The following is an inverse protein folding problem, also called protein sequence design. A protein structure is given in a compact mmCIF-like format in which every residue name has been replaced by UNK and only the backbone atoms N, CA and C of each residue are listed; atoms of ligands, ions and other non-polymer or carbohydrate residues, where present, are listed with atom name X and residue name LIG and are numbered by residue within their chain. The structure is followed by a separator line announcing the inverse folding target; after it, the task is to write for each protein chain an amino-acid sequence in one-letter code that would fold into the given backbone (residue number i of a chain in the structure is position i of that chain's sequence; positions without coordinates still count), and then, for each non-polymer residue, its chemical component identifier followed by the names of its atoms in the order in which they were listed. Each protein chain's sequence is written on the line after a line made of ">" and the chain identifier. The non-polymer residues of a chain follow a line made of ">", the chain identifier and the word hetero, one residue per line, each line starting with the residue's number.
data_IF_422973481602
#
_entry.id   IF_422973481602
#
_cell.length_a   1.000
_cell.length_b   1.000
_cell.length_c   1.000
_cell.angle_alpha   90.00
_cell.angle_beta   90.00
_cell.angle_gamma   90.00
#
_symmetry.space_group_name_H-M   'P 1'
#
loop_
_entity.id
_entity.type
_entity.pdbx_description
1 polymer ?
#
# COMPACT_ATOMS: atom_id res chain seq x y z
N UNK A 1 -12.31 13.75 21.48
CA UNK A 1 -12.21 12.72 21.75
C UNK A 1 -12.98 11.78 21.14
N UNK A 2 -11.90 10.95 20.18
CA UNK A 2 -12.47 10.49 19.24
C UNK A 2 -11.38 9.41 18.67
N UNK A 3 -11.03 8.59 19.52
CA UNK A 3 -9.80 7.54 19.37
C UNK A 3 -10.70 6.12 19.99
N UNK A 4 -11.39 5.73 19.82
CA UNK A 4 -11.99 4.52 19.68
C UNK A 4 -12.36 3.16 18.70
N UNK A 5 -11.94 2.94 17.59
CA UNK A 5 -12.50 1.73 17.38
C UNK A 5 -11.39 1.84 16.08
N UNK A 6 -10.22 1.64 16.22
CA UNK A 6 -8.81 1.11 14.99
C UNK A 6 -8.67 -0.17 15.90
N UNK A 7 -9.28 -0.79 15.36
CA UNK A 7 -8.96 -2.50 15.53
C UNK A 7 -7.72 -2.51 15.09
N UNK A 8 -7.03 -3.17 16.58
CA UNK A 8 -5.71 -3.57 16.29
C UNK A 8 -5.61 -4.90 15.69
N UNK A 9 -4.58 -4.46 14.45
CA UNK A 9 -4.50 -5.58 13.55
C UNK A 9 -4.02 -6.92 14.10
N UNK A 10 -4.76 -8.06 14.07
CA UNK A 10 -4.08 -8.88 14.25
C UNK A 10 -3.16 -9.48 13.84
N UNK A 11 -1.39 -9.11 13.76
CA UNK A 11 -0.62 -8.81 12.75
C UNK A 11 0.61 -9.11 13.82
N UNK A 12 1.28 -10.28 13.40
CA UNK A 12 2.73 -10.83 13.64
C UNK A 12 4.04 -9.85 12.84
N UNK A 13 5.02 -9.33 13.49
CA UNK A 13 6.10 -8.60 12.41
C UNK A 13 7.33 -9.93 13.17
N UNK A 14 7.19 -10.80 12.00
CA UNK A 14 8.96 -11.47 12.31
C UNK A 14 10.30 -10.75 11.74
N UNK A 15 10.98 -10.90 12.41
CA UNK A 15 12.34 -10.66 12.28
C UNK A 15 13.17 -11.34 12.23
N UNK A 16 14.29 -11.93 11.00
CA UNK A 16 15.32 -12.07 11.30
C UNK A 16 16.41 -12.33 11.62
N UNK A 17 16.56 -10.85 11.87
CA UNK A 17 17.91 -10.47 12.39
C UNK A 17 17.54 -9.04 13.27
N UNK A 18 18.63 -8.74 14.34
CA UNK A 18 18.16 -6.98 15.06
C UNK A 18 18.68 -6.22 14.01
N UNK A 19 18.85 -6.52 13.53
CA UNK A 19 19.39 -4.64 12.38
C UNK A 19 17.96 -4.55 11.75
N UNK A 20 17.04 -5.33 11.26
CA UNK A 20 15.92 -5.14 11.27
C UNK A 20 15.24 -4.13 12.27
N UNK A 21 15.20 -3.93 13.26
CA UNK A 21 14.52 -3.65 14.38
C UNK A 21 14.02 -1.87 14.77
N UNK A 22 14.74 -1.48 13.80
CA UNK A 22 14.17 0.13 13.72
C UNK A 22 13.27 0.03 12.70
N UNK A 23 13.15 -0.90 11.76
CA UNK A 23 12.28 -0.83 10.65
C UNK A 23 10.71 -1.30 11.19
N UNK A 24 10.79 -2.42 11.87
CA UNK A 24 9.82 -3.13 12.56
C UNK A 24 8.95 -2.34 13.35
N UNK A 25 9.64 -1.58 14.43
CA UNK A 25 9.51 -0.71 15.30
C UNK A 25 8.36 0.41 14.81
N UNK A 26 8.81 0.89 13.78
CA UNK A 26 8.75 1.76 12.89
C UNK A 26 6.97 1.59 12.30
N UNK A 27 7.16 -0.22 12.03
CA UNK A 27 5.83 -0.75 11.53
C UNK A 27 5.17 -1.12 12.75
N UNK A 28 5.40 -1.35 14.19
CA UNK A 28 4.40 -1.86 14.86
C UNK A 28 3.85 -0.82 15.60
N UNK A 29 4.38 0.90 15.38
CA UNK A 29 3.66 2.19 15.97
C UNK A 29 2.82 2.61 14.85
N UNK A 30 2.94 2.46 13.69
CA UNK A 30 2.19 2.50 12.60
C UNK A 30 1.04 1.66 12.49
N UNK A 31 1.28 0.76 12.34
CA UNK A 31 0.46 -0.38 12.35
C UNK A 31 -0.47 -1.03 13.29
N UNK A 32 0.41 -1.40 14.41
CA UNK A 32 -0.19 -2.24 15.53
C UNK A 32 0.87 -3.58 15.50
N UNK A 33 0.63 -4.75 15.75
CA UNK A 33 1.31 -5.89 15.54
C UNK A 33 1.87 -6.43 17.00
N UNK A 34 2.17 -7.76 16.75
CA UNK A 34 3.33 -7.95 17.47
C UNK A 34 4.77 -8.50 17.23
N UNK A 35 5.34 -7.96 17.87
CA UNK A 35 6.92 -7.95 17.49
C UNK A 35 7.66 -9.65 17.72
N UNK A 36 7.91 -10.29 16.90
CA UNK A 36 8.83 -11.58 17.07
C UNK A 36 10.19 -11.27 16.53
N UNK A 37 11.18 -11.70 17.77
CA UNK A 37 12.30 -11.27 18.01
C UNK A 37 12.97 -12.81 18.53
N UNK A 38 13.24 -13.77 17.24
CA UNK A 38 13.81 -15.31 17.47
C UNK A 38 15.26 -14.94 18.48
N UNK A 39 15.58 -14.32 17.95
CA UNK A 39 17.01 -14.22 18.89
C UNK A 39 17.08 -13.92 20.00
N UNK A 40 16.61 -13.54 20.92
CA UNK A 40 15.65 -13.57 22.58
C UNK A 40 15.92 -14.79 22.85
N UNK A 41 15.23 -15.99 22.03
CA UNK A 41 14.76 -17.17 22.18
C UNK A 41 16.47 -17.96 23.31
N UNK A 42 16.17 -18.10 23.98
CA UNK A 42 17.97 -19.17 24.88
C UNK A 42 17.53 -20.53 24.36
N UNK A 43 16.40 -20.85 23.98
CA UNK A 43 16.18 -22.33 23.78
C UNK A 43 16.93 -23.28 22.52
N UNK A 44 17.77 -22.83 21.59
CA UNK A 44 18.68 -23.15 20.93
C UNK A 44 17.78 -23.71 19.57
N UNK A 45 16.76 -23.44 20.01
CA UNK A 45 15.17 -23.68 18.64
C UNK A 45 15.81 -22.71 17.31
N UNK A 46 15.42 -23.52 16.27
CA UNK A 46 15.80 -23.16 15.31
C UNK A 46 14.72 -21.72 14.86
N UNK A 47 15.27 -20.89 14.18
CA UNK A 47 13.83 -19.56 13.75
C UNK A 47 12.78 -20.34 12.59
N UNK A 48 12.91 -21.18 12.28
CA UNK A 48 11.73 -21.79 11.19
C UNK A 48 11.00 -22.28 12.22
N UNK A 49 11.21 -23.38 12.86
CA UNK A 49 10.47 -24.31 14.55
C UNK A 49 9.49 -23.02 14.93
N UNK A 50 10.45 -21.76 15.72
CA UNK A 50 9.75 -21.11 16.53
C UNK A 50 8.92 -19.78 15.33
N UNK A 51 9.30 -19.85 14.06
CA UNK A 51 7.85 -19.22 13.12
C UNK A 51 7.05 -20.52 12.90
N UNK A 52 7.07 -21.96 12.62
CA UNK A 52 6.05 -22.67 12.59
C UNK A 52 5.11 -22.67 14.00
N UNK A 53 5.90 -22.71 15.36
CA UNK A 53 5.02 -22.75 16.57
C UNK A 53 3.92 -21.33 16.46
N UNK A 54 4.20 -19.65 16.17
CA UNK A 54 3.65 -19.21 15.95
C UNK A 54 3.17 -18.76 14.84
N UNK A 55 3.10 -19.55 13.40
CA UNK A 55 2.40 -19.14 12.89
C UNK A 55 0.85 -19.22 12.47
N UNK A 56 0.15 -19.51 12.92
CA UNK A 56 -1.20 -19.81 13.36
C UNK A 56 -1.61 -19.17 14.66
N UNK A 57 -0.98 -18.14 15.38
CA UNK A 57 -1.53 -17.13 16.05
C UNK A 57 -1.88 -15.77 15.99
N UNK A 58 -1.30 -15.47 14.89
CA UNK A 58 -2.14 -14.41 14.11
C UNK A 58 -2.25 -14.11 12.16
N UNK A 59 -3.18 -13.72 11.88
CA UNK A 59 -4.10 -13.94 11.24
C UNK A 59 -3.33 -12.99 9.23
N UNK A 60 -2.59 -12.55 10.34
CA UNK A 60 -1.35 -11.49 9.13
C UNK A 60 -0.22 -11.45 9.73
N UNK A 61 1.38 -11.60 8.43
CA UNK A 61 2.58 -11.45 8.93
C UNK A 61 3.35 -10.52 7.85
N UNK A 62 4.28 -9.97 8.52
CA UNK A 62 4.93 -9.21 8.14
C UNK A 62 6.25 -9.89 8.58
N UNK A 63 6.97 -10.07 7.49
CA UNK A 63 8.14 -10.86 8.02
C UNK A 63 9.72 -10.05 7.06
N UNK A 64 10.10 -9.57 8.13
CA UNK A 64 11.22 -8.62 7.57
C UNK A 64 12.45 -9.40 7.06
N UNK A 65 12.70 -10.01 5.72
CA UNK A 65 13.14 -11.04 5.62
C UNK A 65 13.93 -10.94 3.89
N UNK A 66 14.69 -11.87 3.49
CA UNK A 66 14.70 -11.96 1.82
C UNK A 66 13.65 -13.09 1.87
N UNK A 67 13.41 -13.18 1.12
CA UNK A 67 11.89 -13.85 0.45
C UNK A 67 12.39 -15.29 0.65
N UNK A 68 13.44 -15.79 -0.04
CA UNK A 68 14.19 -17.41 0.08
C UNK A 68 13.36 -17.61 1.35
N UNK A 69 13.90 -16.79 2.56
CA UNK A 69 13.85 -17.32 4.12
C UNK A 69 12.16 -17.43 4.27
N UNK A 70 11.47 -16.61 4.27
CA UNK A 70 10.20 -16.43 4.04
C UNK A 70 9.28 -18.05 3.14
N UNK A 71 9.83 -18.03 2.21
CA UNK A 71 9.45 -19.43 1.43
C UNK A 71 9.74 -20.34 2.70
N UNK A 72 11.08 -21.41 2.92
CA UNK A 72 11.27 -21.71 3.56
C UNK A 72 11.03 -22.38 4.86
N UNK A 73 10.76 -20.58 5.64
CA UNK A 73 9.61 -21.00 6.89
C UNK A 73 8.36 -21.35 6.78
N UNK A 74 7.39 -20.96 5.17
CA UNK A 74 6.43 -21.87 5.19
C UNK A 74 6.40 -22.75 4.57
N UNK A 75 7.05 -23.47 4.50
CA UNK A 75 7.12 -25.19 3.80
C UNK A 75 6.69 -25.86 5.22
N UNK A 76 5.56 -26.57 4.92
CA UNK A 76 4.54 -27.71 5.22
C UNK A 76 4.00 -26.86 5.95
N UNK A 77 3.87 -25.05 5.87
CA UNK A 77 2.68 -24.68 7.04
C UNK A 77 1.62 -24.37 6.19
N UNK A 78 1.46 -23.88 4.95
CA UNK A 78 0.18 -23.32 3.97
C UNK A 78 -0.21 -24.99 3.54
N UNK A 79 -1.33 -24.71 4.11
CA UNK A 79 -2.48 -25.01 3.19
C UNK A 79 -3.45 -25.17 2.53
N UNK A 80 -4.54 -23.23 2.98
CA UNK A 80 -5.53 -23.44 2.48
C UNK A 80 -5.52 -21.70 2.02
N UNK A 81 -6.08 -21.11 0.93
CA UNK A 81 -5.32 -19.63 0.85
C UNK A 81 -6.87 -18.80 1.35
N UNK A 82 -7.78 -19.68 1.81
CA UNK A 82 -9.02 -18.76 2.33
C UNK A 82 -8.78 -18.78 4.55
N UNK A 83 -7.99 -19.95 4.66
CA UNK A 83 -7.81 -19.81 6.00
C UNK A 83 -6.11 -19.70 6.52
N UNK A 84 -5.09 -19.54 5.37
CA UNK A 84 -3.50 -19.69 5.22
C UNK A 84 -4.00 -17.90 6.26
N UNK A 85 -2.69 -17.48 7.26
CA UNK A 85 -2.56 -16.26 7.40
C UNK A 85 -2.12 -15.74 6.34
N UNK A 86 -2.30 -13.87 5.77
CA UNK A 86 -1.93 -13.85 5.18
C UNK A 86 -0.24 -13.08 5.22
N UNK A 87 0.52 -13.53 4.39
CA UNK A 87 2.09 -13.19 4.20
C UNK A 87 2.80 -11.80 3.32
N UNK A 88 3.16 -10.67 4.05
CA UNK A 88 4.06 -9.89 3.32
C UNK A 88 5.55 -10.55 4.07
N UNK A 89 6.31 -10.40 2.70
CA UNK A 89 7.70 -10.20 2.91
C UNK A 89 8.13 -8.52 2.74
N UNK A 90 8.95 -8.35 3.66
CA UNK A 90 9.84 -6.65 3.91
C UNK A 90 10.95 -6.80 3.93
N UNK A 91 11.56 -6.40 2.61
CA UNK A 91 13.22 -6.77 2.29
C UNK A 91 13.75 -5.62 3.74
N UNK A 92 15.20 -5.77 4.20
CA UNK A 92 15.32 -4.76 5.72
C UNK A 92 16.05 -4.04 5.19
N UNK A 93 15.94 -3.85 3.47
CA UNK A 93 16.28 -1.85 2.99
C UNK A 93 14.87 -1.61 2.66
N UNK A 94 13.64 -2.17 3.27
CA UNK A 94 12.41 -1.10 2.95
C UNK A 94 12.19 -0.81 1.69
N UNK A 95 12.41 -1.75 0.61
CA UNK A 95 12.23 -0.81 -0.41
C UNK A 95 11.08 -1.70 -1.44
N UNK A 96 10.80 -3.00 -1.10
CA UNK A 96 9.76 -3.88 -1.85
C UNK A 96 9.20 -4.32 -0.88
N UNK A 97 7.49 -4.84 -0.38
CA UNK A 97 6.57 -5.19 0.35
C UNK A 97 5.48 -6.28 -0.99
N UNK A 98 6.58 -7.97 -0.50
CA UNK A 98 5.40 -8.32 -1.82
C UNK A 98 4.83 -9.18 -0.94
N UNK A 99 3.39 -9.51 -1.45
CA UNK A 99 2.28 -9.77 -1.51
C UNK A 99 2.50 -11.47 -1.82
N UNK A 100 2.82 -12.44 -0.70
CA UNK A 100 3.32 -13.55 -0.80
C UNK A 100 2.56 -14.54 -0.69
N UNK A 101 2.16 -14.25 0.48
CA UNK A 101 0.80 -15.75 0.66
C UNK A 101 -0.43 -15.11 0.68
N UNK A 102 -1.51 -15.89 0.54
CA UNK A 102 -3.49 -15.70 0.98
C UNK A 102 -3.42 -13.65 0.42
N UNK A 103 -3.17 -13.41 -0.99
CA UNK A 103 -3.19 -12.87 -1.73
C UNK A 103 -4.76 -11.85 -1.79
N UNK A 104 -4.94 -11.69 -2.64
CA UNK A 104 -6.65 -10.40 -2.37
C UNK A 104 -7.13 -10.96 -1.86
N UNK A 105 -7.81 -12.33 -1.73
CA UNK A 105 -8.85 -12.78 -0.33
C UNK A 105 -8.54 -12.55 1.04
N UNK A 106 -7.43 -13.41 1.24
CA UNK A 106 -6.44 -13.08 1.92
C UNK A 106 -6.20 -12.24 3.00
N UNK A 107 -5.86 -11.02 2.32
CA UNK A 107 -5.67 -9.61 2.64
C UNK A 107 -4.23 -9.04 2.59
N UNK A 108 -2.98 -10.26 2.13
CA UNK A 108 -1.95 -9.84 1.84
C UNK A 108 -1.85 -8.95 1.29
N UNK A 109 -2.28 -8.30 -0.32
CA UNK A 109 -2.16 -7.32 -0.88
C UNK A 109 -2.35 -6.34 -0.26
N UNK A 110 -3.72 -5.99 0.77
CA UNK A 110 -3.65 -4.81 1.45
C UNK A 110 -3.14 -4.48 2.39
N UNK A 111 -1.81 -5.92 3.07
CA UNK A 111 -1.21 -5.23 3.61
C UNK A 111 0.05 -4.95 3.08
N UNK A 112 0.14 -5.49 2.03
CA UNK A 112 1.34 -4.85 1.27
C UNK A 112 1.28 -3.12 1.39
N UNK A 113 0.31 -2.87 0.84
CA UNK A 113 0.29 -1.45 0.54
C UNK A 113 0.30 -0.73 1.91
N UNK A 114 -0.50 -1.50 3.30
CA UNK A 114 -0.40 -0.52 4.27
C UNK A 114 1.28 -0.28 4.65
N UNK A 115 2.28 -1.35 3.95
CA UNK A 115 3.31 -1.60 4.30
C UNK A 115 4.23 -1.04 3.98
N UNK A 116 4.24 -0.73 2.59
CA UNK A 116 4.13 0.39 1.73
C UNK A 116 4.31 1.36 2.14
N UNK A 117 3.17 2.45 2.66
CA UNK A 117 2.78 3.63 2.93
C UNK A 117 3.55 4.26 4.05
N UNK A 118 3.68 3.02 5.00
CA UNK A 118 5.08 3.21 6.40
C UNK A 118 6.38 3.45 6.14
N UNK A 119 6.89 2.28 5.24
CA UNK A 119 8.14 2.20 4.70
C UNK A 119 8.81 3.47 3.49
N UNK A 120 7.86 3.65 2.73
CA UNK A 120 8.07 4.07 1.29
C UNK A 120 8.34 2.97 0.60
N UNK A 121 8.18 1.34 0.83
CA UNK A 121 8.75 0.53 -0.22
C UNK A 121 7.36 0.39 -1.36
N UNK A 122 7.84 -0.36 -2.43
CA UNK A 122 7.24 -0.44 -3.74
C UNK A 122 6.09 -1.95 -3.36
N UNK A 123 4.77 -1.67 -2.89
CA UNK A 123 4.14 -2.75 -2.86
C UNK A 123 3.96 -3.77 -4.18
N UNK A 124 4.63 -5.00 -3.95
CA UNK A 124 4.66 -6.13 -5.20
C UNK A 124 3.23 -6.86 -5.27
N UNK A 125 2.49 -7.03 -6.23
CA UNK A 125 1.40 -7.00 -6.15
C UNK A 125 1.77 -8.35 -7.32
N UNK A 126 0.97 -9.36 -6.94
CA UNK A 126 1.09 -10.41 -8.55
C UNK A 126 -0.13 -11.40 -8.91
N UNK A 127 -0.62 -11.19 -8.01
CA UNK A 127 -2.44 -11.51 -8.33
C UNK A 127 -3.18 -11.48 -9.49
N UNK A 128 -3.80 -12.50 -10.08
CA UNK A 128 -4.46 -12.42 -11.39
C UNK A 128 -5.48 -11.38 -11.53
N UNK A 129 -6.37 -11.23 -10.37
CA UNK A 129 -7.47 -10.25 -10.18
C UNK A 129 -6.74 -8.82 -10.36
N UNK A 130 -5.93 -8.53 -9.70
CA UNK A 130 -4.85 -6.85 -10.05
C UNK A 130 -4.09 -6.93 -11.42
N UNK A 131 -4.04 -7.93 -11.72
CA UNK A 131 -3.30 -7.99 -13.47
C UNK A 131 -4.03 -7.12 -14.59
N UNK A 132 -5.61 -7.82 -14.21
CA UNK A 132 -6.47 -7.60 -15.45
C UNK A 132 -7.44 -5.74 -15.01
N UNK A 133 -6.19 -5.39 -14.17
CA UNK A 133 -7.08 -4.10 -13.61
C UNK A 133 -6.00 -2.82 -14.06
N UNK A 134 -6.08 -2.50 -15.34
CA UNK A 134 -5.06 -1.81 -16.16
C UNK A 134 -4.97 0.18 -15.21
N UNK A 135 -6.27 0.32 -14.88
CA UNK A 135 -6.22 1.76 -14.55
C UNK A 135 -5.66 2.07 -12.95
N UNK A 136 -4.83 3.16 -12.90
CA UNK A 136 -4.11 4.02 -12.00
C UNK A 136 -4.93 5.14 -11.93
N UNK A 137 -5.43 5.55 -10.78
CA UNK A 137 -5.79 6.39 -10.61
C UNK A 137 -4.97 7.33 -9.76
N UNK A 138 -4.42 8.36 -10.16
CA UNK A 138 -3.70 9.63 -9.00
C UNK A 138 -5.10 11.03 -8.77
N UNK A 139 -4.48 10.43 -7.46
CA UNK A 139 -5.40 11.98 -6.75
C UNK A 139 -4.55 13.00 -6.08
N UNK A 140 -5.11 14.34 -6.47
CA UNK A 140 -5.00 15.29 -5.51
C UNK A 140 -6.13 15.77 -4.94
N UNK A 141 -6.07 16.77 -3.50
CA UNK A 141 -7.31 17.15 -2.89
C UNK A 141 -6.88 18.29 -2.01
N UNK A 142 -7.90 19.23 -1.90
CA UNK A 142 -8.03 20.31 -0.80
C UNK A 142 -8.26 19.52 0.30
N UNK A 143 -7.49 19.86 1.41
CA UNK A 143 -8.09 19.54 2.81
C UNK A 143 -10.00 19.27 3.26
N UNK A 144 -10.37 18.32 3.99
CA UNK A 144 -11.44 18.23 4.19
C UNK A 144 -12.38 17.62 3.51
N UNK A 145 -11.98 17.54 1.96
CA UNK A 145 -13.11 16.94 0.73
C UNK A 145 -13.68 15.50 1.45
N UNK A 146 -15.12 15.30 1.01
CA UNK A 146 -15.68 14.07 1.48
C UNK A 146 -15.54 13.07 0.01
N UNK A 147 -15.77 11.96 0.70
CA UNK A 147 -15.99 10.75 -0.25
C UNK A 147 -16.39 10.98 -1.30
N UNK A 148 -17.55 11.23 -0.91
CA UNK A 148 -18.38 11.87 -2.17
C UNK A 148 -18.06 12.55 -2.98
N UNK A 149 -17.30 14.28 -2.68
CA UNK A 149 -16.63 14.57 -3.41
C UNK A 149 -15.31 14.44 -4.32
N UNK A 150 -14.72 13.01 -3.86
CA UNK A 150 -13.65 12.10 -4.49
C UNK A 150 -14.21 11.59 -5.15
N UNK A 151 -15.55 10.39 -5.18
CA UNK A 151 -15.73 9.71 -6.02
C UNK A 151 -16.70 10.64 -7.28
N UNK A 152 -17.27 11.67 -7.01
CA UNK A 152 -18.09 12.19 -8.26
C UNK A 152 -16.16 12.70 -9.06
N UNK A 153 -15.83 13.15 -8.72
CA UNK A 153 -14.43 13.39 -9.54
C UNK A 153 -13.78 12.18 -10.09
N UNK A 154 -13.39 11.46 -9.29
CA UNK A 154 -13.06 9.81 -10.05
C UNK A 154 -14.07 9.16 -11.26
N UNK A 155 -15.41 9.21 -10.80
CA UNK A 155 -16.50 9.06 -11.64
C UNK A 155 -16.56 10.10 -13.06
N UNK A 156 -16.10 11.14 -12.77
CA UNK A 156 -16.09 12.07 -13.62
C UNK A 156 -14.62 11.77 -14.69
N UNK A 157 -13.63 11.73 -13.89
CA UNK A 157 -12.37 11.04 -14.66
C UNK A 157 -12.98 9.45 -15.66
N UNK A 158 -13.03 8.68 -15.31
CA UNK A 158 -12.94 7.82 -15.79
C UNK A 158 -14.23 7.46 -17.01
N UNK A 159 -15.78 8.43 -17.02
CA UNK A 159 -16.62 8.13 -18.00
C UNK A 159 -17.02 7.26 -17.91
N UNK A 160 -17.23 6.24 -18.86
CA UNK A 160 -18.00 5.37 -18.94
C UNK A 160 -17.62 4.09 -18.39
N UNK A 161 -16.10 4.33 -17.97
CA UNK A 161 -15.19 3.23 -16.90
C UNK A 161 -15.57 2.49 -15.90
N UNK A 162 -15.83 1.21 -15.48
CA UNK A 162 -16.13 1.14 -13.97
C UNK A 162 -15.34 1.07 -13.74
N UNK A 163 -15.39 1.34 -11.63
CA UNK A 163 -13.94 1.62 -11.07
C UNK A 163 -13.50 0.20 -10.65
N UNK A 164 -14.38 -0.56 -10.96
CA UNK A 164 -13.71 -2.14 -11.19
C UNK A 164 -12.64 -2.94 -12.03
N UNK A 165 -12.25 -1.41 -13.14
CA UNK A 165 -10.94 -1.74 -13.57
C UNK A 165 -9.35 -0.84 -12.87
N UNK A 166 -9.94 -0.07 -11.56
CA UNK A 166 -9.29 0.53 -10.69
C UNK A 166 -7.98 -0.33 -10.75
N UNK A 167 -6.98 -0.32 -10.21
CA UNK A 167 -6.17 -1.13 -9.63
C UNK A 167 -5.80 -0.76 -8.64
N UNK A 168 -5.51 0.73 -8.05
CA UNK A 168 -4.85 1.61 -7.17
C UNK A 168 -5.35 2.74 -7.18
N UNK A 169 -5.44 3.68 -6.13
CA UNK A 169 -5.44 5.08 -5.97
C UNK A 169 -4.11 5.39 -5.54
N UNK A 170 -3.65 6.17 -5.70
CA UNK A 170 -2.04 6.79 -5.91
C UNK A 170 -2.06 8.23 -5.40
N UNK A 171 -1.31 8.91 -4.28
CA UNK A 171 -1.45 10.03 -3.95
C UNK A 171 -0.16 10.51 -3.32
N UNK A 172 0.22 11.84 -2.44
CA UNK A 172 1.49 11.49 -1.79
C UNK A 172 1.34 11.75 -0.30
N UNK A 173 2.33 12.26 0.52
CA UNK A 173 2.25 11.79 2.10
C UNK A 173 1.51 12.82 2.56
N UNK A 174 1.36 14.07 1.89
CA UNK A 174 0.86 15.17 2.76
C UNK A 174 -0.58 15.02 2.52
N UNK A 175 -1.47 14.19 2.09
CA UNK A 175 -2.62 13.39 1.61
C UNK A 175 -2.61 12.20 2.22
N UNK A 176 -1.72 11.34 2.83
CA UNK A 176 -2.09 10.17 3.00
C UNK A 176 -2.85 10.15 4.48
N UNK A 177 -3.44 10.65 5.01
CA UNK A 177 -4.31 11.03 6.11
C UNK A 177 -5.51 11.97 5.47
N UNK A 178 -5.92 12.27 4.80
CA UNK A 178 -7.50 13.10 4.11
C UNK A 178 -8.25 11.98 4.50
N UNK A 179 -9.33 12.26 4.87
CA UNK A 179 -10.04 11.37 5.43
C UNK A 179 -11.41 10.33 4.56
N UNK A 180 -11.70 11.64 4.06
CA UNK A 180 -12.17 11.52 2.38
C UNK A 180 -11.62 10.57 1.78
N UNK A 181 -10.14 10.91 1.50
CA UNK A 181 -9.72 9.74 0.39
C UNK A 181 -9.42 8.25 1.04
N UNK A 182 -9.37 8.52 2.43
CA UNK A 182 -9.44 6.94 3.08
C UNK A 182 -10.49 6.22 2.89
N UNK A 183 -11.90 7.04 3.64
CA UNK A 183 -13.08 6.39 3.40
C UNK A 183 -13.56 6.50 1.96
N UNK A 184 -13.32 6.59 0.70
CA UNK A 184 -13.04 6.39 -0.57
C UNK A 184 -12.30 5.37 -0.92
N UNK A 185 -11.42 5.25 -0.46
CA UNK A 185 -10.50 4.08 -1.19
C UNK A 185 -11.18 2.80 -0.17
N UNK A 186 -11.67 3.00 1.39
CA UNK A 186 -12.14 1.99 2.17
C UNK A 186 -13.75 1.29 1.38
N UNK A 187 -14.63 2.50 1.05
CA UNK A 187 -16.22 1.93 0.41
C UNK A 187 -15.55 1.11 -0.82
N UNK A 188 -14.63 1.48 -1.70
CA UNK A 188 -14.73 0.99 -2.80
C UNK A 188 -13.72 -0.16 -3.14
N UNK A 189 -13.25 -0.51 -1.69
CA UNK A 189 -11.93 -1.39 -1.74
C UNK A 189 -10.93 -1.48 -2.83
N UNK A 190 -10.48 -0.16 -3.00
CA UNK A 190 -9.02 0.50 -3.68
C UNK A 190 -8.38 0.42 -2.68
N UNK A 191 -7.04 -0.55 -3.47
CA UNK A 191 -5.93 0.34 -2.32
C UNK A 191 -5.13 1.22 -2.59
N UNK A 192 -4.61 2.39 -1.55
CA UNK A 192 -4.12 3.38 -1.44
C UNK A 192 -2.52 3.47 -1.18
N UNK A 193 -1.77 3.93 -2.32
CA UNK A 193 -0.74 4.12 -2.29
C UNK A 193 -0.54 5.30 -2.30
N UNK A 194 0.93 5.68 -1.20
CA UNK A 194 1.10 6.96 -0.97
C UNK A 194 2.64 6.91 -1.28
N UNK A 195 2.80 8.26 -2.08
CA UNK A 195 4.46 8.32 -2.58
C UNK A 195 4.84 9.10 -1.85
N UNK A 196 5.97 9.52 -1.36
CA UNK A 196 7.07 10.44 -0.55
C UNK A 196 6.85 11.92 -1.54
N UNK A 197 6.55 13.00 -1.39
CA UNK A 197 6.77 14.22 -2.12
C UNK A 197 7.77 14.53 -2.96
N UNK A 198 8.97 14.00 -2.24
CA UNK A 198 10.55 14.04 -3.01
C UNK A 198 10.60 13.11 -3.93
N UNK A 199 9.69 11.87 -4.00
CA UNK A 199 10.08 11.17 -4.94
C UNK A 199 9.02 11.52 -6.14
N UNK A 200 7.97 12.63 -6.26
CA UNK A 200 7.17 13.33 -7.16
C UNK A 200 8.12 14.19 -7.95
N UNK A 201 8.86 14.63 -6.74
CA UNK A 201 9.62 16.04 -7.31
C UNK A 201 10.63 15.69 -8.10
N UNK A 202 11.35 14.35 -8.01
CA UNK A 202 12.17 14.14 -8.69
C UNK A 202 11.92 13.51 -10.28
N UNK A 203 10.20 13.55 -10.70
CA UNK A 203 9.88 12.86 -11.34
C UNK A 203 8.41 14.08 -11.86
N UNK A 204 9.10 15.29 -12.82
CA UNK A 204 7.79 16.32 -12.87
C UNK A 204 7.25 16.25 -13.98
N UNK A 205 6.54 14.87 -14.42
CA UNK A 205 5.77 15.31 -15.64
C UNK A 205 4.24 15.56 -15.55
N UNK A 206 4.17 16.87 -15.60
CA UNK A 206 2.67 17.12 -15.69
C UNK A 206 2.36 17.93 -17.37
N UNK A 207 0.89 17.64 -17.81
CA UNK A 207 0.34 18.02 -18.67
C UNK A 207 0.11 19.63 -18.13
N UNK A 208 -0.33 19.82 -16.99
CA UNK A 208 -1.26 21.32 -16.49
C UNK A 208 -0.53 21.31 -14.96
N UNK A 209 0.58 22.53 -15.11
CA UNK A 209 1.19 22.63 -13.93
C UNK A 209 -0.10 23.60 -13.13
N UNK A 210 -0.09 23.06 -11.67
CA UNK A 210 -1.11 23.77 -11.01
C UNK A 210 -0.56 24.71 -9.65
N UNK A 211 -0.79 25.84 -9.86
CA UNK A 211 -0.07 27.39 -9.19
C UNK A 211 -0.16 27.10 -7.49
N UNK A 212 -1.44 26.13 -7.27
CA UNK A 212 -1.64 26.05 -5.76
C UNK A 212 -0.49 24.95 -5.00
N UNK A 213 -0.73 24.31 -6.05
CA UNK A 213 0.32 22.83 -6.17
C UNK A 213 1.74 23.50 -5.68
N UNK A 214 2.48 24.17 -6.68
CA UNK A 214 3.60 25.07 -7.14
C UNK A 214 4.35 25.69 -5.49
N UNK A 215 2.82 26.62 -5.04
CA UNK A 215 3.09 27.90 -4.06
C UNK A 215 2.93 26.82 -2.76
N UNK A 216 2.40 26.04 -2.43
CA UNK A 216 2.04 25.57 -1.27
C UNK A 216 2.94 23.95 -0.94
N UNK A 217 3.35 23.42 -2.08
CA UNK A 217 3.85 22.10 -1.72
C UNK A 217 5.25 21.98 -2.69
N UNK A 218 5.84 22.58 -3.23
CA UNK A 218 6.67 22.78 -4.11
C UNK A 218 6.62 21.85 -5.41
N UNK A 219 5.23 21.79 -5.74
CA UNK A 219 5.34 20.56 -6.87
C UNK A 219 5.15 20.99 -8.00
N UNK A 220 5.38 20.37 -8.96
CA UNK A 220 3.92 21.14 -10.29
C UNK A 220 2.39 20.51 -10.46
N UNK A 221 2.66 19.46 -9.77
CA UNK A 221 0.94 19.03 -9.37
C UNK A 221 0.91 17.97 -8.91
N UNK A 222 -0.17 16.76 -7.94
CA UNK A 222 -0.47 16.06 -7.78
C UNK A 222 -0.45 14.64 -8.35
N UNK A 223 -1.61 14.70 -8.88
CA UNK A 223 -2.55 13.77 -9.73
C UNK A 223 -1.78 12.90 -10.70
N UNK A 224 -1.50 13.16 -12.06
CA UNK A 224 -0.94 13.57 -12.72
C UNK A 224 0.66 12.37 -12.35
N UNK A 225 1.83 13.18 -12.09
CA UNK A 225 2.90 12.45 -11.98
C UNK A 225 2.82 11.15 -10.38
N UNK A 226 1.83 11.44 -9.62
CA UNK A 226 1.45 10.04 -8.82
C UNK A 226 1.12 9.08 -10.23
N UNK A 227 -0.09 9.40 -10.63
CA UNK A 227 -0.88 8.32 -11.56
C UNK A 227 0.48 7.49 -12.63
N UNK A 228 1.41 8.37 -12.92
CA UNK A 228 2.46 7.74 -13.99
C UNK A 228 3.93 7.51 -13.47
N UNK A 229 3.89 7.50 -12.14
CA UNK A 229 5.02 6.96 -11.31
C UNK A 229 4.30 5.36 -11.13
N UNK A 230 3.31 5.70 -10.49
CA UNK A 230 2.61 4.08 -9.76
C UNK A 230 2.42 3.14 -11.72
N UNK A 231 1.69 3.73 -12.40
CA UNK A 231 1.44 3.31 -13.71
C UNK A 231 2.97 3.46 -14.69
N UNK A 232 3.99 2.70 -13.79
CA UNK A 232 5.42 3.10 -14.69
C UNK A 232 5.16 2.92 -16.66
N UNK A 233 4.93 1.86 -16.64
CA UNK A 233 4.57 1.58 -18.32
C UNK A 233 3.62 1.59 -19.16
N UNK A 234 2.14 2.73 -18.39
CA UNK A 234 1.34 3.17 -18.79
C UNK A 234 1.21 4.31 -19.25
N UNK A 235 -0.10 4.57 -20.04
CA UNK A 235 0.15 6.15 -20.48
C UNK A 235 -0.84 6.94 -19.98
N UNK A 236 -0.83 7.93 -19.67
CA UNK A 236 -1.99 8.86 -19.54
C UNK A 236 -3.10 9.58 -20.65
N UNK A 237 -4.03 8.57 -20.01
CA UNK A 237 -5.24 8.76 -20.65
C UNK A 237 -6.13 9.86 -20.42
N UNK A 238 -6.25 10.47 -19.32
CA UNK A 238 -7.52 11.17 -18.79
C UNK A 238 -6.45 11.90 -18.13
N UNK A 239 -5.65 13.36 -18.55
CA UNK A 239 -4.90 14.20 -17.68
C UNK A 239 -5.75 14.75 -16.89
N UNK A 240 -5.53 15.90 -15.85
CA UNK A 240 -5.21 16.69 -14.93
C UNK A 240 -7.55 16.93 -14.94
N UNK A 241 -8.29 16.42 -14.62
CA UNK A 241 -9.36 16.86 -14.38
C UNK A 241 -9.64 17.09 -13.03
N UNK A 242 -10.01 18.52 -12.60
CA UNK A 242 -10.78 18.67 -11.65
C UNK A 242 -12.02 19.37 -10.92
N UNK A 243 -13.31 19.11 -9.97
CA UNK A 243 -13.96 18.70 -9.52
C UNK A 243 -14.23 19.16 -8.28
N UNK A 244 -14.32 20.06 -7.81
CA UNK A 244 -15.44 20.16 -6.02
C UNK A 244 -14.27 20.41 -5.26
N UNK A 245 -12.89 20.87 -5.89
CA UNK A 245 -11.84 20.58 -4.77
C UNK A 245 -10.78 19.52 -5.19
N UNK A 246 -11.22 18.65 -5.80
CA UNK A 246 -10.61 16.97 -6.42
C UNK A 246 -10.01 17.49 -7.69
N UNK A 247 -8.84 16.77 -7.87
CA UNK A 247 -8.18 16.52 -8.99
C UNK A 247 -7.45 15.14 -9.34
N UNK A 248 -8.29 14.53 -10.51
CA UNK A 248 -8.16 13.36 -10.95
C UNK A 248 -7.08 13.15 -12.26
N UNK A 249 -6.17 12.44 -12.52
CA UNK A 249 -5.65 11.63 -13.45
C UNK A 249 -5.49 10.39 -13.71
N UNK A 250 -5.50 10.18 -14.51
CA UNK A 250 -5.80 8.55 -14.99
C UNK A 250 -4.85 7.64 -16.09
N UNK A 251 -4.11 6.92 -15.61
CA UNK A 251 -2.91 6.47 -16.59
C UNK A 251 -3.72 4.70 -16.74
N UNK A 252 -3.59 4.39 -18.06
CA UNK A 252 -3.74 3.22 -18.06
C UNK A 252 -2.38 2.30 -18.62
N UNK A 253 -2.44 1.08 -17.87
CA UNK A 253 -1.43 0.20 -18.38
C UNK A 253 -1.63 -1.27 -18.74
N UNK A 254 -1.82 -1.33 -20.22
CA UNK A 254 -2.70 -2.19 -21.02
C UNK A 254 -1.36 -3.44 -20.89
N UNK A 255 -1.62 -4.61 -20.44
CA UNK A 255 -0.56 -5.60 -20.12
C UNK A 255 -0.56 -6.60 -21.57
#
# INVERSE_FOLDING_TARGET
>A
MHDEGRSMIDCGIWLVRPESEALALALQERLGGVLYRPWLDNTATPQKEQFAAAYRQQSQWIMIAASGIAVRFLEGLAQDKHSDPAVVVLDEAGRFAVSLLAGHEGGANRLAYRVANVTGAIPVITTATEALKPLVVGIGCRKGVTAGQIAAAVHLALGERPLSEVREIVTIDLKANEPGLLDFCELHDLPLRVLASATVAARPWVTKASDWVQQNVGLPGVCEPCALIAGARGRLIVPKTALNGVAVAVVEDNI
#
